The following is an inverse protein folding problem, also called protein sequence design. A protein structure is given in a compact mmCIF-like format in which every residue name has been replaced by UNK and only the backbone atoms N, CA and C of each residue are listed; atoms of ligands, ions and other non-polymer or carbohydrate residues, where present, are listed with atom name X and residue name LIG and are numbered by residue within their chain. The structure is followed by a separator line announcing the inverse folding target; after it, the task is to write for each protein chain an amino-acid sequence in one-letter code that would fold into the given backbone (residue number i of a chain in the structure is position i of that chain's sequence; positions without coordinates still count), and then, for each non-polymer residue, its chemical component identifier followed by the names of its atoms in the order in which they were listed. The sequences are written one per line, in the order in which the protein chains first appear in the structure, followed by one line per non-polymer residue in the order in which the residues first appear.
data_IF_189685824616
#
_entry.id   IF_189685824616
#
_cell.length_a   1.000
_cell.length_b   1.000
_cell.length_c   1.000
_cell.angle_alpha   90.00
_cell.angle_beta   90.00
_cell.angle_gamma   90.00
#
_symmetry.space_group_name_H-M   'P 1'
#
loop_
_entity.id
_entity.type
_entity.pdbx_description
1 polymer ?
#
# COMPACT_ATOMS: atom_id res chain seq x y z
N UNK A 1 -1.62 6.50 -27.51
CA UNK A 1 -0.08 6.08 -28.04
C UNK A 1 0.13 4.59 -27.30
N UNK A 2 -0.17 4.23 -26.25
CA UNK A 2 0.09 2.91 -24.90
C UNK A 2 -1.35 1.73 -25.98
N UNK A 3 -2.16 1.75 -27.14
CA UNK A 3 -2.79 1.10 -27.92
C UNK A 3 -4.27 1.07 -27.04
N UNK A 4 -4.58 1.63 -25.80
CA UNK A 4 -5.67 1.54 -25.31
C UNK A 4 -7.10 1.77 -26.06
N UNK A 5 -7.87 1.08 -26.33
CA UNK A 5 -9.29 1.26 -27.15
C UNK A 5 -10.36 2.16 -26.75
N UNK A 6 -9.77 2.28 -25.23
CA UNK A 6 -10.88 3.28 -24.45
C UNK A 6 -9.77 3.47 -22.94
N UNK A 7 -10.27 4.51 -23.00
CA UNK A 7 -9.52 4.79 -21.18
C UNK A 7 -10.75 5.59 -20.22
N UNK A 8 -10.84 4.90 -19.19
CA UNK A 8 -11.86 5.60 -18.25
C UNK A 8 -11.18 6.18 -17.24
N UNK A 9 -11.66 7.80 -16.90
CA UNK A 9 -10.77 8.18 -15.66
C UNK A 9 -11.67 8.47 -14.59
N UNK A 10 -11.38 7.80 -13.37
CA UNK A 10 -12.47 8.06 -12.24
C UNK A 10 -11.76 9.47 -11.17
N UNK A 11 -12.34 10.24 -11.15
CA UNK A 11 -11.51 11.34 -9.94
C UNK A 11 -12.00 11.10 -8.96
N UNK A 12 -11.30 11.37 -7.71
CA UNK A 12 -11.13 11.60 -6.55
C UNK A 12 -11.20 12.74 -6.02
N UNK A 13 -12.34 13.88 -5.58
CA UNK A 13 -11.65 15.16 -4.90
C UNK A 13 -11.57 15.21 -2.93
N UNK A 14 -10.41 15.23 -2.97
CA UNK A 14 -10.28 15.34 -1.18
C UNK A 14 -11.34 16.57 -0.72
N UNK A 15 -11.57 17.58 -1.22
CA UNK A 15 -12.81 18.07 0.01
C UNK A 15 -13.77 17.57 -0.24
N UNK A 16 -14.18 16.95 -1.48
CA UNK A 16 -15.58 16.31 -1.52
C UNK A 16 -15.79 14.94 -0.49
N UNK A 17 -14.49 14.08 -0.75
CA UNK A 17 -14.50 13.04 0.41
C UNK A 17 -14.34 13.32 1.88
N UNK A 18 -13.65 14.36 2.52
CA UNK A 18 -13.62 14.89 3.39
C UNK A 18 -15.12 15.30 4.27
N UNK A 19 -16.14 16.05 3.17
CA UNK A 19 -17.02 16.60 3.73
C UNK A 19 -18.11 15.50 3.59
N UNK A 20 -17.89 14.81 2.86
CA UNK A 20 -19.25 13.49 2.66
C UNK A 20 -18.53 12.79 3.93
N UNK A 21 -17.52 12.20 4.91
CA UNK A 21 -16.93 11.76 5.32
C UNK A 21 -17.40 12.40 6.80
N UNK A 22 -17.29 13.89 6.72
CA UNK A 22 -17.50 14.67 8.20
C UNK A 22 -19.29 14.74 8.11
N UNK A 23 -19.85 15.16 6.71
CA UNK A 23 -21.10 15.72 6.92
C UNK A 23 -22.47 14.24 6.95
N UNK A 24 -22.22 13.70 6.15
CA UNK A 24 -22.69 12.00 5.76
C UNK A 24 -22.83 11.77 7.17
N UNK A 25 -24.32 11.03 7.18
CA UNK A 25 -24.65 9.60 8.46
C UNK A 25 -23.97 8.46 7.81
N UNK A 26 -23.80 7.67 9.22
CA UNK A 26 -22.90 6.45 8.76
C UNK A 26 -23.53 5.49 7.58
N UNK A 27 -24.91 5.34 7.85
CA UNK A 27 -26.30 4.26 7.16
C UNK A 27 -26.11 5.12 5.67
N UNK A 28 -26.01 6.11 5.10
CA UNK A 28 -25.59 6.83 4.34
C UNK A 28 -24.68 6.38 3.61
N UNK A 29 -23.55 6.75 3.86
CA UNK A 29 -21.83 6.39 3.60
C UNK A 29 -21.79 4.91 3.16
N UNK A 30 -22.62 4.52 3.61
CA UNK A 30 -22.58 2.42 4.10
C UNK A 30 -23.55 1.59 2.95
N UNK A 31 -24.16 2.74 2.68
CA UNK A 31 -25.70 2.16 1.49
C UNK A 31 -24.97 2.10 0.25
N UNK A 32 -23.93 1.01 0.00
CA UNK A 32 -23.19 0.64 -1.64
C UNK A 32 -24.32 -0.15 -2.23
N UNK A 33 -24.81 0.94 -3.28
CA UNK A 33 -25.60 -0.03 -4.54
C UNK A 33 -24.58 -0.85 -5.22
N UNK A 34 -25.35 -1.49 -5.73
CA UNK A 34 -24.70 -2.66 -6.38
C UNK A 34 -23.76 -2.09 -7.61
N UNK A 35 -24.66 -1.21 -8.82
CA UNK A 35 -23.87 -0.69 -10.03
C UNK A 35 -22.64 -0.24 -9.51
N UNK A 36 -22.29 0.07 -8.31
CA UNK A 36 -20.73 0.79 -8.14
C UNK A 36 -19.94 -0.44 -8.03
N UNK A 37 -20.13 -1.32 -8.04
CA UNK A 37 -19.30 -2.94 -8.30
C UNK A 37 -19.24 -3.29 -9.33
N UNK A 38 -20.83 -3.56 -9.86
CA UNK A 38 -20.83 -3.70 -10.84
C UNK A 38 -19.69 -3.73 -12.08
N UNK A 39 -19.83 -2.17 -12.37
CA UNK A 39 -19.10 -0.99 -13.62
C UNK A 39 -17.69 -1.67 -13.67
N UNK A 40 -17.00 -2.03 -12.62
CA UNK A 40 -15.49 -2.59 -12.38
C UNK A 40 -15.51 -4.06 -13.01
N UNK A 41 -16.43 -5.15 -12.69
CA UNK A 41 -16.39 -6.42 -12.70
C UNK A 41 -16.69 -6.40 -14.45
N UNK A 42 -18.00 -5.95 -14.76
CA UNK A 42 -18.41 -5.84 -16.16
C UNK A 42 -17.38 -5.48 -17.29
N UNK A 43 -16.66 -4.37 -16.79
CA UNK A 43 -15.69 -4.08 -17.60
C UNK A 43 -14.48 -4.50 -17.83
N UNK A 44 -13.73 -5.41 -16.42
CA UNK A 44 -12.74 -6.22 -16.37
C UNK A 44 -13.31 -7.76 -17.23
N UNK A 45 -14.57 -8.23 -17.19
CA UNK A 45 -14.46 -9.47 -17.97
C UNK A 45 -15.37 -8.74 -19.72
N UNK A 46 -14.88 -7.65 -19.55
CA UNK A 46 -15.35 -7.22 -21.34
C UNK A 46 -14.30 -7.58 -21.69
N UNK A 47 -14.68 -7.86 -23.82
CA UNK A 47 -13.64 -7.82 -24.79
C UNK A 47 -12.50 -7.44 -24.36
N UNK A 48 -11.77 -7.73 -24.86
CA UNK A 48 -9.76 -6.97 -24.23
C UNK A 48 -9.67 -6.87 -22.77
N UNK A 49 -10.11 -6.55 -21.99
CA UNK A 49 -10.10 -6.63 -20.25
C UNK A 49 -9.75 -5.13 -20.10
N UNK A 50 -9.23 -5.06 -18.96
CA UNK A 50 -8.69 -3.99 -18.46
C UNK A 50 -7.40 -3.74 -17.79
N UNK A 51 -6.54 -2.39 -17.90
CA UNK A 51 -5.74 -2.24 -17.27
C UNK A 51 -5.66 -1.22 -16.26
N UNK A 52 -5.31 -1.25 -14.90
CA UNK A 52 -5.92 -0.36 -14.24
C UNK A 52 -4.54 0.36 -13.80
N UNK A 53 -4.39 1.81 -13.62
CA UNK A 53 -3.48 2.85 -13.39
C UNK A 53 -4.08 3.53 -12.22
N UNK A 54 -3.46 3.42 -11.18
CA UNK A 54 -4.05 4.26 -9.63
C UNK A 54 -2.39 5.26 -9.82
N UNK A 55 -3.33 6.80 -9.62
CA UNK A 55 -2.30 7.58 -9.67
C UNK A 55 -3.17 8.55 -7.71
N UNK A 56 -2.14 8.17 -7.43
CA UNK A 56 -2.40 8.26 -6.17
C UNK A 56 -1.24 9.69 -5.29
N UNK A 57 -2.64 11.09 -4.97
CA UNK A 57 -2.38 12.43 -4.33
C UNK A 57 -3.12 12.90 -3.11
N UNK A 58 -3.08 11.77 -2.62
CA UNK A 58 -3.71 12.35 -1.34
C UNK A 58 -3.09 12.90 -0.22
N UNK A 59 -3.98 13.42 0.74
CA UNK A 59 -3.15 14.26 1.84
C UNK A 59 -3.50 13.30 3.08
N UNK A 60 -2.29 13.53 3.21
CA UNK A 60 -1.73 12.35 4.40
C UNK A 60 -2.69 12.46 5.36
N UNK A 61 -3.07 13.48 6.04
CA UNK A 61 -4.11 13.93 6.82
C UNK A 61 -5.40 14.31 7.07
N UNK A 62 -6.24 13.99 5.37
CA UNK A 62 -7.14 14.24 4.78
C UNK A 62 -8.29 14.40 5.89
N UNK A 63 -8.43 13.27 6.98
CA UNK A 63 -9.54 13.08 7.77
C UNK A 63 -8.67 13.52 9.59
N UNK A 64 -8.04 14.23 9.54
CA UNK A 64 -7.53 14.08 10.64
C UNK A 64 -8.85 15.49 11.68
N UNK A 65 -8.89 15.33 12.76
CA UNK A 65 -9.94 16.12 13.42
C UNK A 65 -11.57 15.08 13.12
N UNK A 66 -11.65 14.56 12.57
CA UNK A 66 -12.96 13.38 12.29
C UNK A 66 -12.76 12.28 13.02
N UNK A 67 -14.54 12.11 13.38
CA UNK A 67 -14.41 10.59 14.51
C UNK A 67 -13.72 9.13 13.63
N UNK A 68 -12.39 8.27 14.19
CA UNK A 68 -12.01 7.67 13.78
C UNK A 68 -12.88 6.58 13.64
N UNK A 69 -13.83 5.98 14.77
CA UNK A 69 -14.71 5.00 14.51
C UNK A 69 -15.59 5.22 13.56
N UNK A 70 -16.14 6.24 13.22
CA UNK A 70 -17.07 6.53 11.96
C UNK A 70 -16.31 5.91 10.42
N UNK A 71 -14.69 6.26 10.07
CA UNK A 71 -14.18 6.50 9.62
C UNK A 71 -13.66 4.98 9.30
N UNK A 72 -13.65 4.09 10.02
CA UNK A 72 -12.81 2.86 10.10
C UNK A 72 -14.21 1.62 10.02
N UNK A 73 -15.30 2.25 10.28
CA UNK A 73 -16.64 1.03 10.21
C UNK A 73 -16.99 1.44 8.57
N UNK A 74 -17.20 2.81 7.81
CA UNK A 74 -17.13 3.21 6.42
C UNK A 74 -16.28 2.69 5.61
N UNK A 75 -14.98 2.59 6.26
CA UNK A 75 -14.20 2.00 5.66
C UNK A 75 -14.36 0.67 5.08
N UNK A 76 -14.05 0.01 6.67
CA UNK A 76 -14.63 -1.35 6.11
C UNK A 76 -15.97 -2.09 5.84
N UNK A 77 -17.33 -1.44 5.27
CA UNK A 77 -18.12 -1.48 4.47
C UNK A 77 -17.91 -1.49 3.38
N UNK A 78 -17.10 -0.44 2.75
CA UNK A 78 -16.45 -0.36 1.74
C UNK A 78 -15.65 -1.41 0.56
N UNK A 79 -14.61 -1.42 1.87
CA UNK A 79 -13.80 -2.75 1.24
C UNK A 79 -14.54 -4.60 1.22
N UNK A 80 -15.54 -4.66 2.51
CA UNK A 80 -16.23 -5.80 2.28
C UNK A 80 -17.00 -5.93 0.98
N UNK A 81 -17.70 -5.00 0.52
CA UNK A 81 -18.73 -4.57 -0.86
C UNK A 81 -17.48 -4.58 -1.88
N UNK A 82 -16.32 -3.99 -2.11
CA UNK A 82 -15.17 -4.18 -2.86
C UNK A 82 -14.66 -5.18 -2.93
N UNK A 83 -14.50 -6.43 -2.59
CA UNK A 83 -14.33 -7.22 -2.29
C UNK A 83 -13.97 -8.33 -3.76
N UNK A 84 -15.09 -8.25 -3.96
CA UNK A 84 -14.91 -9.29 -5.32
C UNK A 84 -13.90 -8.31 -6.51
N UNK A 85 -13.89 -6.86 -6.39
CA UNK A 85 -13.46 -6.53 -7.37
C UNK A 85 -11.77 -6.55 -7.45
N UNK A 86 -11.75 -6.50 -5.91
CA UNK A 86 -10.37 -6.65 -5.28
C UNK A 86 -9.88 -7.94 -5.54
N UNK A 87 -10.48 -9.31 -5.84
CA UNK A 87 -9.90 -10.43 -6.14
C UNK A 87 -9.39 -10.32 -7.74
N UNK A 88 -9.42 -9.59 -8.37
CA UNK A 88 -8.98 -9.14 -9.84
C UNK A 88 -7.61 -8.56 -9.48
N UNK A 89 -7.38 -7.49 -8.47
CA UNK A 89 -6.20 -7.32 -8.48
C UNK A 89 -5.21 -8.27 -7.46
N UNK A 90 -5.79 -8.59 -6.55
CA UNK A 90 -5.18 -9.99 -5.81
C UNK A 90 -4.66 -10.65 -6.69
N UNK A 91 -5.21 -11.39 -7.52
CA UNK A 91 -5.03 -12.55 -8.09
C UNK A 91 -4.39 -12.15 -9.44
N UNK A 92 -3.66 -11.29 -9.92
CA UNK A 92 -3.64 -11.00 -11.27
C UNK A 92 -4.06 -11.45 -12.30
N UNK A 93 -5.63 -11.18 -11.78
CA UNK A 93 -6.62 -11.18 -12.83
C UNK A 93 -6.55 -10.14 -13.96
N UNK A 94 -6.38 -9.22 -13.71
CA UNK A 94 -6.44 -8.28 -14.66
C UNK A 94 -4.60 -7.00 -14.24
N UNK A 95 -4.36 -6.49 -15.17
CA UNK A 95 -2.91 -5.64 -14.98
C UNK A 95 -2.87 -4.55 -14.13
N UNK A 96 -2.46 -3.87 -13.74
CA UNK A 96 -3.01 -3.09 -12.45
C UNK A 96 -1.15 -2.60 -11.77
N UNK A 97 -1.54 -0.96 -12.23
CA UNK A 97 -0.29 -0.08 -11.40
C UNK A 97 -0.46 0.91 -10.60
N UNK A 98 0.41 1.25 -9.30
CA UNK A 98 0.41 1.95 -8.55
C UNK A 98 1.35 3.31 -9.15
N UNK A 99 0.93 4.82 -9.42
CA UNK A 99 2.27 5.57 -8.97
C UNK A 99 1.38 6.61 -8.34
N UNK A 100 2.69 7.69 -7.77
CA UNK A 100 2.32 8.75 -6.98
C UNK A 100 2.13 9.88 -7.62
N UNK A 101 1.53 11.01 -7.57
CA UNK A 101 1.18 12.30 -7.76
C UNK A 101 1.77 13.16 -6.51
N UNK A 102 2.31 14.57 -6.71
CA UNK A 102 2.27 15.32 -5.18
C UNK A 102 1.08 15.97 -5.19
N UNK A 103 0.60 16.09 -3.75
CA UNK A 103 -0.35 17.32 -3.47
C UNK A 103 0.30 18.05 -2.81
N UNK A 104 -0.38 19.08 -2.37
CA UNK A 104 0.07 20.37 -1.56
C UNK A 104 -0.22 20.41 -0.40
N UNK A 105 -0.75 18.91 0.38
CA UNK A 105 -0.44 18.70 1.53
C UNK A 105 0.31 18.25 2.03
N UNK A 106 0.61 17.01 1.29
CA UNK A 106 1.81 15.91 1.21
C UNK A 106 3.15 16.56 0.60
N UNK A 107 3.65 17.43 -0.18
CA UNK A 107 4.32 18.56 -0.23
C UNK A 107 5.14 19.25 0.98
N UNK A 108 4.39 19.76 1.34
CA UNK A 108 4.09 20.49 2.70
C UNK A 108 4.34 19.68 4.02
N UNK A 109 3.93 18.42 3.89
CA UNK A 109 4.22 17.25 4.88
C UNK A 109 5.97 17.16 4.43
N UNK A 110 6.43 17.21 3.60
CA UNK A 110 7.73 16.43 3.39
C UNK A 110 8.86 17.64 3.95
N UNK A 111 8.45 18.77 2.88
CA UNK A 111 8.81 20.22 2.98
C UNK A 111 8.43 21.19 3.49
N UNK A 112 8.08 21.21 5.14
CA UNK A 112 7.35 22.38 5.60
C UNK A 112 8.09 23.25 6.01
N UNK A 113 9.78 23.98 5.35
CA UNK A 113 10.29 25.05 5.12
C UNK A 113 9.74 25.70 4.09
N UNK A 114 9.66 25.05 3.06
CA UNK A 114 9.31 25.49 1.40
C UNK A 114 7.81 26.30 1.61
N UNK A 115 7.76 27.13 0.48
CA UNK A 115 6.18 27.84 0.20
C UNK A 115 5.51 26.49 -0.79
N UNK A 116 4.13 26.72 -0.83
CA UNK A 116 3.89 25.70 -1.21
C UNK A 116 4.06 25.17 -3.23
N UNK A 117 4.56 25.66 -3.66
CA UNK A 117 4.75 25.86 -5.09
C UNK A 117 6.34 25.08 -4.84
N UNK A 118 7.04 26.07 -4.63
CA UNK A 118 8.27 25.58 -4.36
C UNK A 118 8.26 23.84 -3.86
N UNK A 119 7.78 23.81 -2.70
CA UNK A 119 7.49 22.56 -1.65
C UNK A 119 7.10 21.33 -3.37
N UNK A 120 6.15 21.66 -3.91
CA UNK A 120 5.53 20.85 -5.03
C UNK A 120 6.63 20.30 -5.73
N UNK A 121 7.63 21.19 -6.46
CA UNK A 121 8.55 20.95 -7.80
C UNK A 121 9.61 20.19 -6.94
N UNK A 122 9.65 20.42 -5.72
CA UNK A 122 10.99 19.94 -5.17
C UNK A 122 9.87 18.27 -4.73
N UNK A 123 9.02 17.85 -4.53
CA UNK A 123 7.87 16.50 -4.29
C UNK A 123 7.82 16.02 -5.69
N UNK A 124 8.29 16.63 -6.89
CA UNK A 124 8.14 16.34 -8.54
C UNK A 124 9.15 16.09 -8.47
N UNK A 125 9.94 16.97 -8.39
CA UNK A 125 11.70 16.36 -8.53
C UNK A 125 12.28 14.79 -7.82
N UNK A 126 11.68 14.62 -6.56
CA UNK A 126 11.84 13.65 -5.41
C UNK A 126 11.62 12.58 -6.07
N UNK A 127 9.78 12.11 -6.53
CA UNK A 127 8.82 11.81 -7.24
C UNK A 127 9.58 11.10 -8.62
N UNK A 128 10.02 11.45 -9.32
CA UNK A 128 10.99 11.49 -11.17
C UNK A 128 11.91 10.48 -10.36
N UNK A 129 12.51 10.83 -9.63
CA UNK A 129 14.15 10.60 -9.27
C UNK A 129 14.14 9.45 -8.43
N UNK A 130 12.84 8.83 -7.87
CA UNK A 130 12.79 7.80 -7.34
C UNK A 130 12.21 6.62 -8.19
N UNK A 131 11.38 6.86 -9.06
CA UNK A 131 10.18 6.32 -10.12
C UNK A 131 11.37 6.12 -11.40
N UNK A 132 12.86 6.85 -11.17
CA UNK A 132 14.17 6.18 -12.20
C UNK A 132 13.09 7.03 -13.74
N UNK A 133 12.83 8.26 -13.92
CA UNK A 133 12.35 8.95 -14.48
C UNK A 133 13.21 10.15 -15.02
N UNK A 134 14.52 10.54 -14.23
CA UNK A 134 15.01 11.46 -15.08
C UNK A 134 16.13 11.49 -15.92
N UNK A 135 16.76 10.18 -15.78
CA UNK A 135 17.38 9.42 -17.27
C UNK A 135 17.27 9.69 -18.20
N UNK A 136 17.88 9.44 -19.19
CA UNK A 136 17.53 9.49 -20.61
C UNK A 136 16.37 8.37 -20.99
N UNK A 137 16.54 7.68 -20.76
CA UNK A 137 15.87 6.44 -20.96
C UNK A 137 15.30 5.83 -19.98
N UNK A 138 14.09 6.28 -19.20
CA UNK A 138 13.22 5.15 -18.45
C UNK A 138 13.39 3.88 -18.54
N UNK A 139 12.96 3.68 -19.36
CA UNK A 139 12.45 2.34 -20.03
C UNK A 139 13.67 1.22 -19.73
N UNK A 140 14.63 1.55 -19.77
CA UNK A 140 15.92 0.82 -19.74
C UNK A 140 16.33 0.96 -18.37
N UNK A 141 16.26 1.82 -17.70
CA UNK A 141 16.51 2.45 -16.43
C UNK A 141 15.46 0.86 -15.53
N UNK A 142 14.05 1.30 -15.94
CA UNK A 142 13.44 -0.26 -15.52
C UNK A 142 13.76 -1.44 -15.23
N UNK A 143 14.21 -1.35 -16.69
CA UNK A 143 14.24 -3.20 -17.27
C UNK A 143 15.83 -3.33 -16.46
N UNK A 144 17.03 -2.61 -16.03
CA UNK A 144 18.09 -2.79 -15.42
C UNK A 144 17.72 -2.73 -14.00
N UNK A 145 16.55 -2.17 -13.49
CA UNK A 145 16.33 -2.29 -11.91
C UNK A 145 15.35 -4.00 -12.00
N UNK A 146 14.61 -4.07 -12.72
CA UNK A 146 14.11 -5.20 -12.42
C UNK A 146 14.88 -6.80 -12.47
N UNK A 147 15.84 -6.42 -13.23
CA UNK A 147 17.09 -7.27 -13.37
C UNK A 147 17.74 -7.40 -12.03
N UNK A 148 17.91 -6.46 -11.49
CA UNK A 148 18.72 -6.37 -10.23
C UNK A 148 17.62 -7.26 -9.66
N UNK A 149 16.51 -6.73 -8.95
CA UNK A 149 15.28 -7.55 -8.06
C UNK A 149 15.52 -8.70 -8.17
N UNK A 150 14.90 -9.22 -9.44
CA UNK A 150 15.38 -10.44 -9.76
C UNK A 150 16.17 -11.28 -9.57
N UNK A 151 17.40 -10.45 -9.76
CA UNK A 151 18.71 -11.38 -9.14
C UNK A 151 18.92 -11.76 -7.59
N UNK A 152 18.28 -10.55 -6.80
CA UNK A 152 18.04 -10.50 -5.47
C UNK A 152 16.88 -11.74 -5.12
N UNK A 153 15.70 -11.45 -5.71
CA UNK A 153 14.75 -12.97 -5.78
C UNK A 153 15.58 -14.35 -5.75
N UNK A 154 16.15 -14.41 -6.70
CA UNK A 154 16.52 -15.80 -7.27
C UNK A 154 17.53 -16.58 -6.17
N UNK A 155 18.42 -15.24 -5.67
CA UNK A 155 19.44 -15.94 -4.72
C UNK A 155 18.67 -15.51 -3.44
N UNK A 156 17.48 -15.20 -2.54
CA UNK A 156 16.83 -15.32 -1.80
C UNK A 156 16.02 -16.92 -1.42
N UNK A 157 15.52 -17.04 -3.04
CA UNK A 157 14.87 -18.62 -3.25
C UNK A 157 15.94 -19.79 -3.24
N UNK A 158 17.48 -19.52 -3.47
CA UNK A 158 18.42 -20.27 -3.46
C UNK A 158 18.66 -20.34 -1.94
N UNK A 159 18.69 -19.49 -0.95
CA UNK A 159 18.92 -19.57 0.57
C UNK A 159 17.97 -20.58 0.95
N UNK A 160 16.97 -20.71 0.63
CA UNK A 160 16.19 -21.85 1.15
C UNK A 160 16.09 -21.52 2.85
N UNK A 161 15.29 -20.43 2.99
CA UNK A 161 15.26 -19.53 4.35
C UNK A 161 14.26 -19.86 5.37
N UNK A 162 14.62 -20.75 6.53
CA UNK A 162 13.34 -20.96 7.54
C UNK A 162 12.80 -19.54 8.18
N UNK A 163 13.85 -18.43 7.95
CA UNK A 163 13.21 -17.17 9.18
C UNK A 163 14.44 -16.13 8.64
N UNK A 164 13.78 -14.82 8.80
CA UNK A 164 14.66 -13.75 8.87
C UNK A 164 14.62 -13.00 9.99
N UNK A 165 15.90 -12.37 10.50
CA UNK A 165 15.70 -11.93 11.52
C UNK A 165 16.62 -10.77 11.43
N UNK A 166 15.45 -9.62 11.98
CA UNK A 166 15.75 -8.16 12.12
C UNK A 166 16.54 -7.51 13.42
N UNK A 167 17.72 -6.95 13.46
CA UNK A 167 18.31 -6.15 14.45
C UNK A 167 18.54 -4.52 14.41
N UNK A 168 18.47 -3.81 14.68
CA UNK A 168 18.29 -2.65 14.82
C UNK A 168 18.88 -1.61 16.00
N UNK A 169 19.77 -0.24 15.67
CA UNK A 169 19.64 0.04 16.94
C UNK A 169 18.80 1.43 17.95
N UNK A 170 17.47 1.29 17.37
CA UNK A 170 16.27 1.60 17.88
C UNK A 170 15.75 0.92 18.21
N UNK A 171 16.29 -0.70 18.53
CA UNK A 171 15.41 -1.44 19.81
C UNK A 171 14.90 -2.55 19.18
N UNK A 172 14.59 -2.82 17.81
CA UNK A 172 14.21 -3.70 16.63
C UNK A 172 15.00 -4.99 17.20
N UNK A 173 14.04 -6.04 17.34
CA UNK A 173 14.53 -7.35 17.67
C UNK A 173 13.75 -8.06 17.46
N UNK A 174 13.73 -8.50 16.51
CA UNK A 174 12.54 -9.53 15.54
C UNK A 174 12.92 -10.51 15.03
N UNK A 175 12.30 -12.31 15.30
CA UNK A 175 12.32 -12.85 14.60
C UNK A 175 11.28 -13.53 13.68
N UNK A 176 11.04 -13.51 12.00
CA UNK A 176 10.00 -13.77 11.33
C UNK A 176 10.36 -15.02 10.89
N UNK A 177 9.70 -16.00 11.21
CA UNK A 177 9.43 -17.47 10.42
C UNK A 177 8.85 -17.31 9.04
N UNK A 178 9.35 -18.01 7.70
CA UNK A 178 8.24 -18.03 6.73
C UNK A 178 8.17 -18.61 6.45
N UNK A 179 6.90 -18.86 5.59
CA UNK A 179 5.69 -19.62 5.62
C UNK A 179 6.36 -20.68 5.03
N UNK A 180 5.77 -21.87 4.69
CA UNK A 180 6.08 -23.84 4.24
C UNK A 180 6.12 -23.51 3.03
N UNK A 181 7.33 -24.07 1.94
CA UNK A 181 7.58 -23.80 0.92
C UNK A 181 7.41 -21.86 0.08
N UNK A 182 7.50 -20.66 0.87
CA UNK A 182 7.98 -19.51 0.99
C UNK A 182 8.52 -19.40 -0.26
N UNK A 183 8.25 -18.52 -1.09
CA UNK A 183 8.88 -18.09 -2.51
C UNK A 183 8.97 -16.41 -2.10
N UNK A 184 10.09 -16.00 -2.23
CA UNK A 184 10.55 -14.73 -2.40
C UNK A 184 9.77 -14.21 -3.82
N UNK A 185 9.40 -13.41 -3.79
CA UNK A 185 9.12 -12.43 -5.30
C UNK A 185 9.89 -10.87 -5.17
N UNK A 186 9.54 -10.06 -6.50
CA UNK A 186 10.36 -9.06 -6.79
C UNK A 186 8.87 -8.09 -7.59
N UNK A 187 9.24 -7.16 -7.79
CA UNK A 187 8.99 -5.77 -8.70
C UNK A 187 7.51 -6.47 -10.16
N UNK A 188 8.11 -7.46 -10.36
CA UNK A 188 7.06 -7.83 -11.80
C UNK A 188 6.68 -8.92 -11.08
N UNK A 189 4.87 -8.75 -11.58
CA UNK A 189 3.59 -9.38 -11.82
C UNK A 189 3.82 -10.39 -12.96
N UNK A 190 2.80 -11.14 -12.80
CA UNK A 190 2.44 -12.30 -14.22
C UNK A 190 0.80 -12.31 -13.99
N UNK A 191 0.04 -11.64 -15.24
CA UNK A 191 -1.53 -11.69 -15.22
C UNK A 191 -1.89 -13.44 -15.66
N UNK A 192 -2.95 -13.60 -15.40
CA UNK A 192 -3.54 -14.74 -15.90
C UNK A 192 -3.40 -15.10 -17.44
N UNK A 193 -3.25 -14.05 -17.90
CA UNK A 193 -3.08 -13.92 -19.51
C UNK A 193 -1.76 -14.02 -19.90
N UNK A 194 -0.54 -14.06 -19.03
CA UNK A 194 0.79 -14.34 -18.99
C UNK A 194 1.29 -13.14 -19.36
N UNK A 195 0.49 -11.61 -19.45
CA UNK A 195 1.26 -10.20 -19.42
C UNK A 195 2.34 -9.63 -17.88
N UNK A 196 3.36 -9.57 -18.71
CA UNK A 196 4.02 -9.02 -17.34
C UNK A 196 4.07 -7.24 -17.32
N UNK A 197 4.08 -6.77 -15.90
CA UNK A 197 3.40 -5.95 -15.41
C UNK A 197 4.05 -5.59 -14.37
N UNK A 198 4.42 -3.94 -14.18
CA UNK A 198 4.54 -3.55 -12.95
C UNK A 198 3.43 -2.80 -11.66
N UNK A 199 3.29 -3.37 -10.42
CA UNK A 199 2.10 -2.96 -9.81
C UNK A 199 2.58 -1.85 -9.00
N UNK A 200 3.70 -1.45 -8.83
CA UNK A 200 4.56 -0.24 -8.30
C UNK A 200 5.28 0.24 -9.04
N UNK A 201 5.26 1.88 -9.02
CA UNK A 201 6.20 2.60 -9.23
C UNK A 201 6.41 3.75 -8.22
N UNK A 202 7.41 3.57 -7.54
CA UNK A 202 9.02 2.46 -7.59
C UNK A 202 8.25 1.77 -6.44
N UNK A 203 8.90 0.44 -6.79
CA UNK A 203 9.39 -0.60 -5.99
C UNK A 203 11.20 -0.59 -6.19
N UNK A 204 11.40 -1.42 -4.71
CA UNK A 204 12.80 -1.75 -4.17
C UNK A 204 13.23 -2.61 -3.58
N UNK A 205 12.18 -3.56 -3.42
CA UNK A 205 12.12 -4.58 -2.49
C UNK A 205 11.83 -6.33 -3.23
N UNK A 206 12.39 -7.03 -2.65
CA UNK A 206 11.80 -8.29 -2.34
C UNK A 206 11.38 -9.19 -1.32
N UNK A 207 10.54 -9.48 -1.74
CA UNK A 207 9.05 -9.77 -0.66
C UNK A 207 8.94 -10.83 -0.46
N UNK A 208 8.16 -11.58 0.61
CA UNK A 208 7.72 -12.96 0.53
C UNK A 208 7.11 -13.54 1.89
N UNK A 209 5.95 -14.29 2.02
CA UNK A 209 5.05 -14.37 3.01
C UNK A 209 5.58 -14.96 4.19
N UNK A 210 5.34 -14.53 5.66
CA UNK A 210 5.66 -14.80 6.64
C UNK A 210 4.92 -15.85 7.35
N UNK A 211 5.25 -16.37 7.93
CA UNK A 211 4.60 -18.00 8.44
C UNK A 211 3.41 -17.46 9.91
N UNK A 212 2.02 -17.55 9.84
CA UNK A 212 0.96 -16.99 10.86
C UNK A 212 1.68 -16.83 12.23
N UNK A 213 1.93 -18.14 12.56
CA UNK A 213 2.39 -18.53 13.92
C UNK A 213 3.93 -17.99 14.53
N UNK A 214 4.52 -17.91 13.49
CA UNK A 214 6.63 -18.12 13.78
C UNK A 214 6.99 -16.44 13.91
N UNK A 215 6.50 -15.52 14.36
CA UNK A 215 6.97 -14.31 14.75
C UNK A 215 6.82 -14.00 16.13
N UNK A 216 8.13 -13.79 16.46
CA UNK A 216 9.07 -13.50 18.13
C UNK A 216 9.57 -12.12 18.43
N UNK A 217 9.53 -11.43 18.95
CA UNK A 217 10.22 -10.22 19.18
C UNK A 217 9.83 -8.80 19.06
N UNK A 218 10.33 -7.50 19.06
CA UNK A 218 9.60 -6.23 18.92
C UNK A 218 9.89 -5.51 17.51
N UNK A 219 9.18 -4.90 17.14
CA UNK A 219 9.53 -3.74 15.91
C UNK A 219 9.20 -2.63 16.49
N UNK A 220 9.86 -1.45 16.41
CA UNK A 220 9.93 -0.12 16.29
C UNK A 220 9.82 0.60 14.57
N UNK A 221 8.49 1.27 14.63
CA UNK A 221 8.33 1.88 13.21
C UNK A 221 9.20 3.05 13.41
N UNK A 222 10.15 3.36 11.70
CA UNK A 222 11.16 4.25 11.81
C UNK A 222 10.53 5.71 11.20
N UNK A 223 9.57 5.68 10.69
CA UNK A 223 8.88 6.16 10.12
C UNK A 223 7.48 6.71 9.99
N UNK A 224 6.72 8.17 10.44
CA UNK A 224 5.67 7.87 10.41
C UNK A 224 4.90 7.09 9.57
N UNK A 225 3.35 6.48 10.28
CA UNK A 225 2.21 5.71 9.20
C UNK A 225 1.58 6.59 9.15
N UNK A 226 0.41 6.69 8.10
CA UNK A 226 -0.62 7.11 7.81
C UNK A 226 -1.73 5.73 7.66
N UNK A 227 -2.49 5.66 8.23
CA UNK A 227 -4.00 5.18 8.53
C UNK A 227 -5.23 5.76 8.85
N UNK A 228 -5.78 5.60 7.72
CA UNK A 228 -7.15 6.51 7.57
C UNK A 228 -7.14 7.80 7.62
N UNK A 229 -6.55 8.45 7.16
CA UNK A 229 -5.42 9.70 6.82
C UNK A 229 -5.21 10.00 8.25
N UNK A 230 -5.34 9.79 8.84
CA UNK A 230 -4.35 10.11 10.65
C UNK A 230 -3.17 9.51 10.53
N UNK A 231 -2.14 9.93 11.43
CA UNK A 231 -0.62 9.67 11.70
C UNK A 231 -0.84 8.69 13.16
N UNK A 232 0.39 8.15 12.69
CA UNK A 232 0.48 7.13 13.87
C UNK A 232 2.20 7.39 13.48
N UNK A 233 2.85 7.71 14.78
CA UNK A 233 4.32 8.61 14.82
C UNK A 233 4.88 7.33 16.45
N UNK A 234 6.34 7.08 16.14
CA UNK A 234 6.70 6.43 17.36
C UNK A 234 6.73 5.40 18.45
N UNK A 235 6.05 4.40 16.58
CA UNK A 235 5.21 3.42 17.23
C UNK A 235 5.94 1.83 17.33
N UNK A 236 5.74 1.55 18.51
CA UNK A 236 6.48 -0.19 18.30
C UNK A 236 5.25 -0.99 18.55
N UNK A 237 5.49 -2.66 18.03
CA UNK A 237 4.45 -3.76 18.60
C UNK A 237 5.12 -5.03 18.63
N UNK A 238 4.92 -5.88 20.00
CA UNK A 238 5.91 -6.70 20.15
C UNK A 238 4.48 -7.99 19.78
N UNK A 239 5.58 -8.99 19.29
CA UNK A 239 4.69 -10.47 18.56
C UNK A 239 5.42 -11.64 19.71
N UNK A 240 4.11 -12.38 20.41
CA UNK A 240 4.66 -13.64 20.26
C UNK A 240 4.03 -14.52 19.69
N UNK A 241 4.02 -15.77 19.22
CA UNK A 241 3.74 -16.75 18.72
C UNK A 241 3.01 -16.48 17.49
N UNK A 242 3.50 -14.94 16.71
CA UNK A 242 2.63 -14.43 15.62
C UNK A 242 1.59 -13.48 15.29
N UNK A 243 1.38 -13.69 17.11
CA UNK A 243 0.32 -12.05 17.17
C UNK A 243 0.87 -11.21 17.89
N UNK A 244 0.30 -10.16 17.81
CA UNK A 244 1.11 -8.83 18.39
C UNK A 244 0.20 -9.12 20.10
N UNK A 245 0.96 -8.88 20.47
CA UNK A 245 0.85 -8.84 22.50
C UNK A 245 0.15 -7.50 22.80
N UNK A 246 1.47 -6.47 22.45
CA UNK A 246 1.62 -5.76 22.99
C UNK A 246 2.02 -4.32 21.85
N UNK A 247 1.24 -3.27 22.32
CA UNK A 247 2.10 -2.05 21.20
C UNK A 247 2.03 -0.50 21.58
N UNK A 248 2.64 0.06 21.43
CA UNK A 248 2.55 1.32 22.11
C UNK A 248 2.71 2.67 21.03
N UNK A 249 2.14 3.97 20.64
CA UNK A 249 2.62 4.60 19.68
C UNK A 249 2.03 6.02 20.34
N UNK A 250 3.56 6.87 20.58
CA UNK A 250 3.46 8.82 20.95
C UNK A 250 2.48 9.35 20.15
N UNK A 251 2.01 9.19 19.25
CA UNK A 251 0.78 9.63 18.49
C UNK A 251 0.36 8.65 17.49
N UNK A 252 -1.02 8.37 17.88
CA UNK A 252 -1.94 7.39 17.25
C UNK A 252 -2.37 6.72 17.82
N UNK A 253 -1.86 6.19 19.27
CA UNK A 253 -1.92 4.69 19.82
C UNK A 253 -3.55 4.12 19.79
N UNK A 254 -4.46 5.31 19.83
CA UNK A 254 -5.93 4.67 19.46
C UNK A 254 -6.15 4.37 18.14
N UNK A 255 -5.54 4.84 17.35
CA UNK A 255 -5.75 4.65 15.94
C UNK A 255 -4.92 3.00 15.62
N UNK A 256 -3.53 2.91 15.88
CA UNK A 256 -2.95 2.07 16.09
C UNK A 256 -3.78 0.72 16.88
N UNK A 257 -4.44 1.12 17.50
CA UNK A 257 -5.49 -0.12 18.59
C UNK A 257 -6.38 -0.83 17.23
N UNK A 258 -6.93 0.24 16.94
CA UNK A 258 -8.37 0.16 16.03
C UNK A 258 -7.60 -0.79 14.75
N UNK A 259 -6.47 -0.25 14.22
CA UNK A 259 -4.94 -1.18 12.90
C UNK A 259 -5.40 -2.71 13.36
N UNK A 260 -5.17 -2.92 14.84
CA UNK A 260 -4.56 -4.13 14.86
C UNK A 260 -6.07 -4.78 15.77
N UNK A 261 -6.95 -4.02 15.86
CA UNK A 261 -7.89 -5.05 16.14
C UNK A 261 -9.43 -4.44 15.05
N UNK A 262 -9.02 -4.48 13.43
CA UNK A 262 -9.64 -4.48 12.06
C UNK A 262 -10.49 -5.89 12.26
N UNK A 263 -9.67 -6.73 12.38
CA UNK A 263 -10.10 -8.10 11.85
C UNK A 263 -9.49 -9.41 13.03
N UNK A 264 -9.87 -10.72 12.64
CA UNK A 264 -8.96 -11.66 13.01
C UNK A 264 -7.39 -11.87 12.56
N UNK A 265 -7.46 -11.42 11.37
CA UNK A 265 -5.95 -11.52 10.79
C UNK A 265 -5.05 -10.36 11.24
N UNK A 266 -5.47 -9.12 11.51
CA UNK A 266 -5.22 -7.60 12.02
C UNK A 266 -3.87 -7.61 13.09
N UNK A 267 -3.88 -8.38 13.34
CA UNK A 267 -2.80 -8.81 14.72
C UNK A 267 -1.52 -9.77 14.15
N UNK A 268 -1.45 -9.84 13.00
CA UNK A 268 -0.48 -10.96 12.51
C UNK A 268 0.54 -9.96 11.51
N UNK A 269 1.47 -10.41 11.34
CA UNK A 269 2.24 -10.03 9.72
C UNK A 269 1.44 -10.53 8.84
N UNK A 270 0.93 -9.93 7.78
CA UNK A 270 0.86 -10.18 6.06
C UNK A 270 2.07 -10.61 5.16
N UNK A 271 3.23 -9.12 4.86
CA UNK A 271 4.65 -9.34 4.52
C UNK A 271 5.56 -9.53 4.75
N UNK A 272 6.88 -9.60 4.71
CA UNK A 272 8.15 -10.01 5.15
C UNK A 272 8.85 -9.22 3.97
N UNK A 273 9.26 -7.90 3.33
CA UNK A 273 10.32 -7.35 2.33
C UNK A 273 11.59 -7.07 3.38
N UNK A 274 12.60 -7.33 1.76
CA UNK A 274 14.14 -6.95 2.18
C UNK A 274 14.50 -5.69 0.96
#
# INVERSE_FOLDING_TARGET
EAGARDVQVNWNDDAVSRARMELGSEEALTDLKPWQLRRYLDYAESEGGVCVLHLIADDPELYAGLDGNKISRVNAARRAFMEPWQEYTMNDRVQWSIAALPSVPWAKKIFPELDADAAMEALWKLIFDVCRVTGGDPVNEWKAHMERLSTLRDKMNALDLESVHFESSNGTDLTVGLADQAVWESAASRSEKGVVFLPNIPTEEVFTAPHKDRVEGVVYGTKPYVFNGQLIKNFRVTFEKGRVVDYHAEQGQVLLGRLLDGDEGSRSIGEVAL
#
